data_IF_902629796831
#
_entry.id   IF_902629796831
#
_cell.length_a   1.000
_cell.length_b   1.000
_cell.length_c   1.000
_cell.angle_alpha   90.00
_cell.angle_beta   90.00
_cell.angle_gamma   90.00
#
_symmetry.space_group_name_H-M   'P 1'
#
loop_
_entity.id
_entity.type
_entity.pdbx_description
1 polymer ?
#
# COMPACT_ATOMS: atom_id res chain seq x y z
N UNK A 1 32.32 16.81 22.75
CA UNK A 1 32.14 15.02 22.86
C UNK A 1 33.39 14.78 23.58
N UNK A 2 33.48 14.00 24.63
CA UNK A 2 34.11 13.56 25.56
C UNK A 2 35.01 12.64 24.72
N UNK A 3 36.31 12.35 24.70
CA UNK A 3 37.39 11.39 24.49
C UNK A 3 36.72 10.01 24.35
N UNK A 4 35.94 9.53 26.02
CA UNK A 4 35.10 8.59 26.12
C UNK A 4 34.86 8.10 24.87
N UNK A 5 33.26 8.53 24.26
CA UNK A 5 32.44 8.50 23.52
C UNK A 5 33.16 8.33 21.84
N UNK A 6 34.45 8.41 22.18
CA UNK A 6 34.93 8.39 20.47
C UNK A 6 35.68 6.84 20.63
N UNK A 7 35.98 6.23 22.32
CA UNK A 7 36.48 5.49 22.03
C UNK A 7 35.53 4.35 22.27
N UNK A 8 34.20 4.80 22.59
CA UNK A 8 33.40 3.46 22.91
C UNK A 8 32.79 3.26 21.27
N UNK A 9 32.96 4.65 20.73
CA UNK A 9 32.21 4.35 19.15
C UNK A 9 33.74 3.64 18.22
N UNK A 10 35.08 3.51 18.98
CA UNK A 10 35.67 2.96 18.40
C UNK A 10 35.97 1.16 18.46
N UNK A 11 35.58 0.92 19.75
CA UNK A 11 35.19 -0.02 20.01
C UNK A 11 34.38 -0.78 19.61
N UNK A 12 33.11 -0.14 19.54
CA UNK A 12 31.69 -1.05 18.62
C UNK A 12 31.91 -0.98 17.16
N UNK A 13 33.43 -0.20 16.46
CA UNK A 13 33.08 -0.26 15.58
C UNK A 13 34.48 -1.14 15.21
N UNK A 14 35.27 -1.85 15.79
CA UNK A 14 36.37 -2.85 15.57
C UNK A 14 35.30 -4.10 16.67
N UNK A 15 34.51 -4.09 17.32
CA UNK A 15 33.82 -5.95 17.55
C UNK A 15 32.65 -5.57 16.57
N UNK A 16 32.38 -4.80 15.75
CA UNK A 16 31.59 -4.94 14.43
C UNK A 16 32.58 -6.00 13.06
N UNK A 17 34.02 -5.43 13.28
CA UNK A 17 34.78 -6.02 12.17
C UNK A 17 35.42 -7.23 12.80
N UNK A 18 35.43 -7.83 14.19
CA UNK A 18 36.05 -9.28 14.75
C UNK A 18 34.88 -9.91 14.73
N UNK A 19 33.67 -9.96 14.84
CA UNK A 19 32.67 -11.06 14.96
C UNK A 19 32.64 -11.82 13.42
N UNK A 20 33.42 -12.74 13.07
CA UNK A 20 33.91 -13.47 11.85
C UNK A 20 33.07 -14.64 12.80
N UNK A 21 32.31 -15.63 12.24
CA UNK A 21 31.87 -16.58 12.64
C UNK A 21 32.92 -18.07 12.12
N UNK A 22 33.34 -18.37 13.28
CA UNK A 22 33.88 -19.59 13.19
C UNK A 22 33.45 -20.90 12.80
N UNK A 23 33.70 -20.89 10.88
CA UNK A 23 33.68 -22.12 10.41
C UNK A 23 33.23 -22.10 9.15
N UNK A 24 32.97 -20.84 8.49
CA UNK A 24 32.28 -20.67 7.02
C UNK A 24 33.54 -20.97 6.19
N UNK A 25 33.90 -22.27 5.41
CA UNK A 25 35.05 -21.98 4.34
C UNK A 25 34.65 -21.37 3.05
N UNK A 26 35.35 -20.41 2.50
CA UNK A 26 34.93 -19.65 1.36
C UNK A 26 34.53 -20.08 0.06
N UNK A 27 33.02 -20.37 -0.12
CA UNK A 27 32.72 -21.08 -1.04
C UNK A 27 33.34 -20.37 -2.38
N UNK A 28 34.20 -21.30 -3.18
CA UNK A 28 35.11 -21.06 -4.74
C UNK A 28 33.89 -19.60 -5.19
N UNK A 29 34.18 -18.61 -5.98
CA UNK A 29 33.59 -17.54 -6.47
C UNK A 29 33.26 -18.13 -7.80
N UNK A 30 31.99 -18.04 -7.80
CA UNK A 30 31.62 -18.98 -8.89
C UNK A 30 31.45 -18.11 -9.93
N UNK A 31 31.53 -19.13 -11.15
CA UNK A 31 31.67 -18.51 -12.60
C UNK A 31 30.88 -17.34 -13.02
N UNK A 32 31.31 -16.34 -13.61
CA UNK A 32 30.41 -15.55 -14.48
C UNK A 32 29.15 -16.26 -15.57
N UNK A 33 29.62 -16.80 -16.16
CA UNK A 33 27.97 -17.56 -16.83
C UNK A 33 27.34 -18.53 -15.41
N UNK A 34 27.62 -18.93 -14.31
CA UNK A 34 26.94 -19.66 -13.76
C UNK A 34 25.70 -18.51 -12.60
N UNK A 35 26.52 -17.61 -12.27
CA UNK A 35 26.01 -16.23 -11.94
C UNK A 35 25.18 -15.55 -13.10
N UNK A 36 25.22 -15.39 -14.17
CA UNK A 36 24.03 -14.75 -15.20
C UNK A 36 23.20 -16.19 -15.69
N UNK A 37 23.18 -17.01 -15.64
CA UNK A 37 22.35 -18.32 -15.30
C UNK A 37 21.50 -18.21 -14.56
N UNK A 38 22.26 -17.91 -12.89
CA UNK A 38 21.11 -18.32 -12.39
C UNK A 38 20.04 -16.62 -11.88
N UNK A 39 20.98 -15.41 -11.95
CA UNK A 39 20.11 -14.56 -12.40
C UNK A 39 19.22 -14.40 -13.60
N UNK A 40 19.44 -15.10 -14.41
CA UNK A 40 18.67 -14.87 -15.37
C UNK A 40 17.06 -16.13 -15.18
N UNK A 41 17.07 -17.14 -14.55
CA UNK A 41 16.47 -17.98 -14.09
C UNK A 41 15.84 -17.49 -12.70
N UNK A 42 16.35 -16.66 -12.16
CA UNK A 42 15.21 -15.77 -11.07
C UNK A 42 14.75 -14.40 -11.82
N UNK A 43 15.21 -13.75 -12.63
CA UNK A 43 13.95 -12.85 -13.46
C UNK A 43 13.18 -13.84 -14.45
N UNK A 44 13.22 -15.11 -14.97
CA UNK A 44 12.42 -15.92 -15.36
C UNK A 44 11.43 -16.57 -14.27
N UNK A 45 11.49 -16.54 -13.30
CA UNK A 45 10.70 -16.81 -12.26
C UNK A 45 10.01 -15.73 -11.89
N UNK A 46 10.60 -14.46 -11.59
CA UNK A 46 10.05 -12.89 -11.35
C UNK A 46 8.90 -13.31 -12.05
N UNK A 47 8.87 -13.08 -13.68
CA UNK A 47 8.31 -12.60 -14.48
C UNK A 47 6.94 -13.12 -14.40
N UNK A 48 7.51 -14.99 -14.77
CA UNK A 48 6.33 -15.59 -14.22
C UNK A 48 5.23 -15.83 -13.35
N UNK A 49 6.04 -15.84 -12.19
CA UNK A 49 4.95 -15.70 -11.12
C UNK A 49 4.67 -13.73 -11.12
N UNK A 50 4.94 -12.72 -11.62
CA UNK A 50 3.83 -11.62 -11.73
C UNK A 50 2.60 -11.92 -12.79
N UNK A 51 3.32 -12.64 -13.96
CA UNK A 51 2.32 -13.08 -15.46
C UNK A 51 1.36 -13.73 -14.89
N UNK A 52 1.45 -14.93 -14.04
CA UNK A 52 0.47 -15.81 -13.73
C UNK A 52 -0.41 -14.99 -12.80
N UNK A 53 -0.25 -14.59 -11.88
CA UNK A 53 -1.32 -13.48 -10.99
C UNK A 53 -1.97 -12.69 -11.63
N UNK A 54 -1.06 -11.79 -12.46
CA UNK A 54 -1.92 -10.98 -13.56
C UNK A 54 -2.69 -11.48 -14.51
N UNK A 55 -2.42 -12.41 -14.99
CA UNK A 55 -3.45 -13.51 -16.00
C UNK A 55 -4.53 -14.03 -14.84
N UNK A 56 -3.91 -14.99 -13.99
CA UNK A 56 -5.19 -15.05 -12.83
C UNK A 56 -5.87 -13.76 -12.46
N UNK A 57 -6.13 -12.57 -12.41
CA UNK A 57 -6.89 -11.87 -12.06
C UNK A 57 -7.58 -11.11 -13.10
N UNK A 58 -7.28 -11.32 -14.10
CA UNK A 58 -7.77 -11.34 -15.56
C UNK A 58 -8.91 -12.54 -15.77
N UNK A 59 -8.55 -13.36 -15.70
CA UNK A 59 -9.48 -14.61 -15.95
C UNK A 59 -10.75 -14.52 -14.84
N UNK A 60 -10.34 -14.24 -13.73
CA UNK A 60 -11.54 -13.99 -12.47
C UNK A 60 -12.63 -12.93 -12.93
N UNK A 61 -11.78 -11.38 -12.95
CA UNK A 61 -12.86 -10.65 -13.88
C UNK A 61 -13.42 -10.68 -14.78
N UNK A 62 -13.08 -11.62 -15.86
CA UNK A 62 -13.49 -12.05 -17.41
C UNK A 62 -15.03 -12.75 -16.48
N UNK A 63 -14.64 -13.60 -15.70
CA UNK A 63 -15.67 -14.49 -15.16
C UNK A 63 -17.19 -13.93 -14.12
N UNK A 64 -16.47 -13.21 -13.15
CA UNK A 64 -17.05 -12.29 -12.55
C UNK A 64 -18.37 -11.25 -13.32
N UNK A 65 -17.73 -10.56 -14.35
CA UNK A 65 -18.83 -10.09 -15.17
C UNK A 65 -19.48 -10.77 -16.26
N UNK A 66 -18.96 -11.75 -16.51
CA UNK A 66 -20.01 -12.89 -17.02
C UNK A 66 -21.30 -13.29 -16.26
N UNK A 67 -20.70 -13.34 -15.20
CA UNK A 67 -21.99 -13.74 -14.16
C UNK A 67 -22.82 -12.36 -13.69
N UNK A 68 -22.50 -11.73 -13.85
CA UNK A 68 -23.19 -10.34 -13.33
C UNK A 68 -22.83 -9.94 -11.87
N UNK A 69 -21.67 -10.30 -11.74
CA UNK A 69 -21.26 -10.18 -10.42
C UNK A 69 -20.20 -9.02 -9.87
N UNK A 70 -21.07 -7.81 -8.83
CA UNK A 70 -20.34 -7.05 -8.78
C UNK A 70 -19.38 -6.99 -7.66
N UNK A 71 -18.02 -7.85 -7.54
CA UNK A 71 -17.49 -8.08 -6.54
C UNK A 71 -15.72 -8.14 -7.14
N UNK A 72 -15.03 -7.37 -6.47
CA UNK A 72 -13.39 -7.30 -6.83
C UNK A 72 -12.77 -8.57 -6.95
N UNK A 73 -12.34 -9.00 -8.37
CA UNK A 73 -11.53 -9.83 -8.68
C UNK A 73 -10.78 -10.23 -7.94
N UNK A 74 -10.12 -9.16 -7.55
CA UNK A 74 -8.59 -9.56 -6.62
C UNK A 74 -8.49 -9.95 -5.42
N UNK A 75 -9.58 -10.34 -5.01
CA UNK A 75 -10.37 -10.34 -3.43
C UNK A 75 -10.67 -12.10 -3.50
N UNK A 76 -11.65 -12.29 -4.77
CA UNK A 76 -11.71 -13.94 -5.01
C UNK A 76 -10.16 -14.50 -5.32
N UNK A 77 -9.41 -13.95 -6.31
CA UNK A 77 -8.11 -14.44 -6.15
C UNK A 77 -7.65 -14.68 -5.24
N UNK A 78 -7.32 -13.29 -4.54
CA UNK A 78 -6.68 -13.70 -2.92
C UNK A 78 -7.58 -14.48 -2.10
N UNK A 79 -8.53 -14.98 -2.11
CA UNK A 79 -9.23 -16.21 -0.98
C UNK A 79 -8.83 -17.81 -2.08
N UNK A 80 -9.07 -17.53 -3.07
CA UNK A 80 -8.36 -18.93 -3.75
C UNK A 80 -7.22 -19.13 -3.34
N UNK A 81 -6.07 -18.10 -3.68
CA UNK A 81 -4.57 -18.33 -2.57
C UNK A 81 -4.73 -18.85 -1.74
N UNK A 82 -5.19 -18.13 -0.83
CA UNK A 82 -5.59 -18.80 0.20
C UNK A 82 -6.13 -20.65 1.06
N UNK A 83 -6.84 -20.67 -0.02
CA UNK A 83 -7.82 -21.73 0.17
C UNK A 83 -6.85 -22.70 -0.33
N UNK A 84 -5.84 -22.41 -1.72
CA UNK A 84 -5.24 -23.28 -2.15
C UNK A 84 -4.22 -23.70 -1.56
N UNK A 85 -3.67 -23.08 -0.69
CA UNK A 85 -2.06 -23.12 -0.02
C UNK A 85 -3.01 -24.11 1.32
N UNK A 86 -4.21 -23.79 1.84
CA UNK A 86 -4.67 -24.41 3.29
C UNK A 86 -4.88 -25.41 2.39
N UNK A 87 -5.38 -26.03 1.02
CA UNK A 87 -5.84 -27.37 0.42
C UNK A 87 -4.43 -28.31 0.35
N UNK A 88 -3.04 -28.05 0.33
CA UNK A 88 -2.17 -28.35 -0.28
C UNK A 88 -1.64 -29.02 1.01
N UNK A 89 -0.29 -30.07 0.82
CA UNK A 89 0.64 -30.47 2.03
C UNK A 89 1.63 -29.48 2.37
N UNK A 90 2.02 -29.28 3.41
CA UNK A 90 3.13 -28.47 3.50
C UNK A 90 4.25 -28.11 3.17
N UNK A 91 4.59 -29.47 1.95
CA UNK A 91 6.32 -29.54 0.73
C UNK A 91 5.23 -28.50 -0.20
N UNK A 92 4.10 -29.03 -0.35
CA UNK A 92 3.60 -28.31 -1.87
C UNK A 92 3.51 -26.91 -1.46
N UNK A 93 2.73 -26.41 -0.78
CA UNK A 93 2.51 -25.22 -0.19
C UNK A 93 3.99 -24.71 0.27
N UNK A 94 4.68 -24.67 0.35
CA UNK A 94 6.44 -24.31 0.59
C UNK A 94 6.86 -24.44 -0.40
N UNK A 95 7.00 -25.13 -1.67
CA UNK A 95 7.02 -24.63 -3.14
C UNK A 95 6.64 -23.85 -3.67
N UNK A 96 5.20 -23.44 -3.69
CA UNK A 96 4.53 -22.99 -4.43
C UNK A 96 4.68 -21.52 -3.81
N UNK A 97 4.99 -21.28 -2.59
CA UNK A 97 5.52 -19.83 -1.79
C UNK A 97 6.73 -19.35 -2.36
N UNK A 98 7.84 -20.53 -2.83
CA UNK A 98 8.79 -20.21 -3.07
C UNK A 98 9.13 -20.09 -4.58
N UNK A 99 8.02 -20.75 -5.40
CA UNK A 99 8.12 -20.40 -7.05
C UNK A 99 7.48 -19.00 -6.51
N UNK A 100 6.16 -18.35 -6.11
CA UNK A 100 6.70 -16.74 -6.34
C UNK A 100 7.06 -15.94 -5.14
N UNK A 101 8.32 -16.57 -4.77
CA UNK A 101 8.91 -15.38 -3.79
C UNK A 101 9.48 -14.10 -4.00
N UNK A 102 10.21 -14.17 -5.29
CA UNK A 102 10.74 -13.17 -6.20
C UNK A 102 9.51 -12.41 -6.42
N UNK A 103 8.35 -12.57 -7.41
CA UNK A 103 7.09 -12.10 -7.29
C UNK A 103 6.68 -11.30 -5.81
N UNK A 104 6.33 -11.42 -5.53
CA UNK A 104 5.83 -11.07 -3.40
C UNK A 104 7.09 -10.04 -3.27
N UNK A 105 8.35 -10.93 -3.11
CA UNK A 105 9.49 -9.38 -3.31
C UNK A 105 9.48 -8.12 -3.79
N UNK A 106 9.53 -8.51 -5.19
CA UNK A 106 8.91 -7.47 -5.83
C UNK A 106 7.66 -6.40 -5.89
N UNK A 107 7.21 -6.95 -5.52
CA UNK A 107 5.62 -6.52 -5.39
C UNK A 107 5.45 -5.22 -4.18
N UNK A 108 5.82 -6.06 -2.96
CA UNK A 108 6.28 -5.48 -1.82
C UNK A 108 7.67 -4.23 -1.73
N UNK A 109 8.30 -4.11 -2.97
CA UNK A 109 9.11 -3.88 -2.77
C UNK A 109 8.53 -1.88 -3.40
N UNK A 110 7.65 -2.62 -4.56
CA UNK A 110 7.13 -1.09 -5.82
C UNK A 110 5.50 -1.00 -5.21
N UNK A 111 5.02 -2.04 -4.10
CA UNK A 111 3.90 -1.84 -3.59
C UNK A 111 3.07 -0.17 -4.07
N UNK A 112 4.03 1.14 -3.00
CA UNK A 112 4.20 2.27 -3.37
C UNK A 112 3.46 3.07 -4.64
N UNK A 113 3.80 2.38 -5.57
CA UNK A 113 3.76 2.97 -6.89
C UNK A 113 2.37 2.53 -7.53
N UNK A 114 2.33 1.76 -7.14
CA UNK A 114 0.93 1.22 -7.96
C UNK A 114 -0.54 2.12 -7.69
N UNK A 115 -0.76 3.03 -6.67
CA UNK A 115 -1.17 3.36 -6.55
C UNK A 115 -1.37 5.45 -5.93
N UNK A 116 0.11 5.19 -6.51
CA UNK A 116 0.65 6.82 -7.17
C UNK A 116 -0.36 7.29 -7.97
N UNK A 117 -0.76 6.89 -9.04
CA UNK A 117 -1.54 7.83 -9.85
C UNK A 117 -2.42 8.26 -9.69
N UNK A 118 -3.56 8.04 -8.60
CA UNK A 118 -4.12 8.27 -7.55
C UNK A 118 -3.96 9.78 -7.36
N UNK A 119 -2.49 9.74 -6.68
CA UNK A 119 -2.43 11.05 -6.41
C UNK A 119 -1.60 11.89 -7.14
N UNK A 120 -1.41 11.57 -8.10
CA UNK A 120 -0.77 12.48 -9.26
C UNK A 120 -2.30 13.14 -10.40
N UNK A 121 -3.11 12.71 -9.98
CA UNK A 121 -4.42 13.02 -10.52
C UNK A 121 -4.91 13.79 -9.21
N UNK A 122 -4.74 13.81 -8.21
CA UNK A 122 -5.52 14.61 -7.15
C UNK A 122 -5.60 16.08 -7.26
N UNK A 123 -4.84 17.01 -8.01
CA UNK A 123 -5.59 18.19 -8.60
C UNK A 123 -6.20 18.34 -9.58
N UNK A 124 -6.59 17.39 -10.07
CA UNK A 124 -8.33 17.14 -10.91
C UNK A 124 -9.05 16.93 -10.09
N UNK A 125 -9.04 16.23 -8.52
CA UNK A 125 -9.72 16.16 -8.57
C UNK A 125 -10.47 16.92 -7.39
N UNK A 126 -10.07 17.72 -6.87
CA UNK A 126 -9.60 18.73 -6.13
C UNK A 126 -10.43 19.86 -7.03
N UNK A 127 -10.62 20.07 -8.30
CA UNK A 127 -11.19 21.11 -8.94
C UNK A 127 -12.57 21.17 -8.58
N UNK A 128 -13.21 22.02 -7.75
CA UNK A 128 -14.36 22.60 -7.42
C UNK A 128 -15.09 22.32 -6.14
N UNK A 129 -13.12 21.58 -5.63
CA UNK A 129 -13.51 21.43 -3.88
C UNK A 129 -13.19 22.63 -2.90
N UNK A 130 -14.66 23.56 -2.56
CA UNK A 130 -14.12 24.59 -1.61
C UNK A 130 -12.95 24.14 -0.05
N UNK A 131 -12.45 25.41 -0.01
CA UNK A 131 -11.33 25.44 1.01
C UNK A 131 -12.47 24.89 2.24
N UNK A 132 -13.54 25.37 2.94
CA UNK A 132 -14.45 24.66 3.88
C UNK A 132 -14.44 23.24 3.63
N UNK A 133 -14.57 22.79 2.91
CA UNK A 133 -15.10 21.22 2.55
C UNK A 133 -13.69 20.43 2.50
N UNK A 134 -12.40 21.10 2.04
CA UNK A 134 -11.08 20.10 2.61
C UNK A 134 -10.76 21.00 4.48
N UNK A 135 -11.42 21.82 4.83
CA UNK A 135 -11.27 21.65 6.22
C UNK A 135 -11.81 20.46 7.09
N UNK A 136 -13.64 20.57 6.72
CA UNK A 136 -14.15 19.17 7.16
C UNK A 136 -13.65 17.63 6.89
N UNK A 137 -13.23 17.95 5.29
CA UNK A 137 -12.59 16.38 5.20
C UNK A 137 -11.02 16.27 6.32
N UNK A 138 -10.37 16.81 6.66
CA UNK A 138 -9.09 16.74 7.40
C UNK A 138 -9.75 16.94 9.10
N UNK A 139 -10.61 17.92 9.47
CA UNK A 139 -11.18 17.18 10.62
C UNK A 139 -11.96 16.00 10.67
N UNK A 140 -12.64 15.37 9.70
CA UNK A 140 -12.98 14.30 9.58
C UNK A 140 -11.87 13.17 9.75
N UNK A 141 -11.34 13.27 9.08
CA UNK A 141 -9.70 11.83 9.25
C UNK A 141 -9.29 12.31 10.66
N UNK A 142 -9.10 13.74 11.05
CA UNK A 142 -8.34 13.23 12.52
C UNK A 142 -9.15 12.83 13.63
N UNK A 143 -10.54 13.37 13.62
CA UNK A 143 -11.41 12.92 14.66
C UNK A 143 -11.65 11.65 14.33
N UNK A 144 -12.30 11.15 13.22
CA UNK A 144 -12.54 9.61 12.90
C UNK A 144 -11.25 8.79 13.17
N UNK A 145 -9.76 9.02 12.94
CA UNK A 145 -8.41 8.40 13.08
C UNK A 145 -8.92 8.04 14.63
N UNK A 146 -9.26 9.27 15.40
CA UNK A 146 -8.83 8.97 17.10
C UNK A 146 -10.19 7.53 16.97
N UNK A 147 -10.75 7.96 16.49
CA UNK A 147 -12.40 7.60 17.08
C UNK A 147 -12.07 6.38 16.66
N UNK A 148 -11.23 5.53 15.62
CA UNK A 148 -11.48 4.42 14.86
C UNK A 148 -10.23 3.21 16.10
N UNK A 149 -8.80 4.51 16.00
CA UNK A 149 -7.90 3.95 16.48
C UNK A 149 -8.46 3.19 18.42
N UNK A 150 -8.89 4.69 18.81
CA UNK A 150 -9.60 4.05 19.91
C UNK A 150 -10.69 2.65 20.33
N UNK A 151 -11.82 3.07 19.17
CA UNK A 151 -12.31 1.91 19.03
C UNK A 151 -11.68 0.57 19.07
N UNK A 152 -10.93 0.37 17.77
CA UNK A 152 -10.37 -1.29 17.88
C UNK A 152 -8.99 -1.33 18.59
N UNK A 153 -8.28 -0.32 19.49
CA UNK A 153 -8.18 -0.65 20.63
C UNK A 153 -8.55 -1.02 21.75
N UNK A 154 -9.79 -0.49 22.07
CA UNK A 154 -10.58 -0.97 22.97
C UNK A 154 -11.34 -2.30 22.81
N UNK A 155 -12.12 -2.65 21.78
CA UNK A 155 -12.90 -3.87 21.67
C UNK A 155 -11.74 -5.01 21.11
N UNK A 156 -10.22 -4.40 20.76
CA UNK A 156 -9.43 -5.77 21.14
C UNK A 156 -9.36 -6.31 22.10
N UNK A 157 -8.76 -5.17 23.20
CA UNK A 157 -8.51 -5.93 24.48
C UNK A 157 -9.83 -6.36 25.54
N UNK A 158 -11.19 -5.92 25.03
CA UNK A 158 -12.31 -6.74 25.43
C UNK A 158 -12.31 -8.05 24.92
N UNK A 159 -12.47 -8.26 23.74
CA UNK A 159 -12.16 -9.70 23.07
C UNK A 159 -11.14 -10.49 23.91
N UNK A 160 -9.86 -9.78 23.92
CA UNK A 160 -8.71 -10.83 25.07
C UNK A 160 -8.89 -10.99 26.04
N UNK A 161 -9.79 -9.76 26.96
CA UNK A 161 -9.96 -10.71 28.09
C UNK A 161 -11.21 -11.56 28.64
N UNK A 162 -12.16 -11.77 27.54
CA UNK A 162 -12.91 -13.08 27.26
C UNK A 162 -12.43 -14.10 26.66
N UNK A 163 -11.33 -14.14 25.83
CA UNK A 163 -10.52 -15.32 25.27
C UNK A 163 -9.23 -15.69 25.93
N UNK A 164 -8.60 -14.62 27.01
CA UNK A 164 -7.41 -15.24 27.72
C UNK A 164 -6.30 -15.84 26.62
N UNK A 165 -5.82 -15.18 25.65
CA UNK A 165 -4.89 -15.52 24.93
C UNK A 165 -3.35 -15.27 24.93
N UNK A 166 -2.61 -16.65 25.81
CA UNK A 166 -1.01 -15.97 25.90
C UNK A 166 -0.05 -15.09 24.77
N UNK A 167 0.36 -14.34 25.15
CA UNK A 167 1.33 -13.47 24.29
C UNK A 167 2.82 -14.14 24.20
N UNK A 168 3.05 -14.31 22.68
CA UNK A 168 4.52 -14.96 22.50
C UNK A 168 5.06 -13.98 21.22
N UNK A 169 6.23 -14.04 21.70
CA UNK A 169 7.24 -13.04 20.58
C UNK A 169 7.46 -13.73 19.22
N UNK A 170 7.01 -12.94 18.38
CA UNK A 170 7.40 -13.46 16.79
C UNK A 170 8.48 -13.06 16.53
N UNK A 171 9.18 -13.72 15.05
CA UNK A 171 10.22 -13.40 14.72
C UNK A 171 10.21 -11.63 13.90
N UNK A 172 11.64 -11.09 14.03
CA UNK A 172 11.56 -10.21 12.69
C UNK A 172 11.65 -10.12 11.43
N UNK A 173 11.36 -9.31 10.86
CA UNK A 173 11.57 -9.11 9.42
C UNK A 173 13.12 -9.03 9.16
N UNK A 174 13.23 -9.06 7.84
CA UNK A 174 14.52 -8.66 7.01
C UNK A 174 14.42 -7.16 6.77
N UNK A 175 15.08 -6.29 6.56
CA UNK A 175 15.11 -5.06 5.90
C UNK A 175 15.27 -5.09 4.24
N UNK A 176 14.73 -4.54 3.69
CA UNK A 176 15.22 -4.47 1.80
C UNK A 176 16.26 -3.94 1.94
N UNK A 177 17.02 -4.85 0.86
CA UNK A 177 18.02 -3.93 0.38
C UNK A 177 18.00 -2.65 -0.20
N UNK A 178 18.76 -1.96 -0.17
CA UNK A 178 18.68 -0.07 -0.97
C UNK A 178 18.67 -0.64 -2.28
N UNK A 179 18.18 0.51 -3.41
CA UNK A 179 18.34 0.74 -4.68
C UNK A 179 19.38 0.59 -5.02
N UNK A 180 19.84 -0.05 -6.34
CA UNK A 180 21.60 0.47 -6.70
C UNK A 180 20.80 1.81 -7.75
N UNK A 181 22.23 1.78 -8.04
CA UNK A 181 22.69 3.16 -8.95
C UNK A 181 22.10 2.75 -10.21
N UNK A 182 22.42 1.20 -10.54
CA UNK A 182 22.21 1.03 -11.79
C UNK A 182 20.16 1.62 -12.13
N UNK A 183 19.34 1.63 -11.13
CA UNK A 183 18.24 1.61 -11.53
C UNK A 183 17.73 3.51 -11.44
N UNK A 184 18.50 4.06 -10.55
CA UNK A 184 18.41 5.38 -11.19
C UNK A 184 18.72 5.69 -12.53
N UNK A 185 20.16 4.97 -13.13
CA UNK A 185 20.25 5.41 -14.54
C UNK A 185 19.43 4.76 -15.27
N UNK A 186 19.05 3.42 -15.34
CA UNK A 186 17.87 3.00 -16.47
C UNK A 186 16.78 3.73 -16.63
N UNK A 187 15.88 4.42 -15.66
CA UNK A 187 14.53 5.05 -15.33
C UNK A 187 15.22 6.35 -15.47
N UNK A 188 16.06 7.21 -15.45
CA UNK A 188 16.48 8.75 -15.94
C UNK A 188 16.90 8.16 -17.02
N UNK A 189 17.36 7.56 -18.19
CA UNK A 189 17.89 7.52 -19.22
C UNK A 189 16.26 7.11 -20.00
N UNK A 190 15.44 6.46 -19.52
CA UNK A 190 14.20 6.79 -20.22
C UNK A 190 13.63 7.63 -20.27
N UNK A 191 13.55 8.62 -18.87
CA UNK A 191 13.27 9.76 -18.82
C UNK A 191 13.35 10.73 -20.05
N UNK A 192 14.92 10.82 -20.04
CA UNK A 192 15.37 11.58 -21.17
C UNK A 192 15.22 11.31 -22.83
N UNK A 193 15.28 9.56 -23.02
CA UNK A 193 15.05 9.49 -24.11
C UNK A 193 13.63 9.64 -24.87
N UNK A 194 12.62 9.60 -23.45
CA UNK A 194 11.42 9.80 -23.89
C UNK A 194 10.90 11.32 -24.47
N UNK A 195 11.29 12.33 -23.48
CA UNK A 195 11.49 13.56 -23.70
C UNK A 195 12.60 13.84 -24.85
N UNK A 196 13.15 12.95 -25.15
CA UNK A 196 13.89 13.31 -26.42
C UNK A 196 13.15 13.30 -27.84
N UNK A 197 12.32 11.96 -27.91
CA UNK A 197 11.44 11.73 -29.04
C UNK A 197 10.25 12.55 -28.95
N UNK A 198 10.00 13.18 -27.88
CA UNK A 198 8.61 13.97 -27.33
C UNK A 198 9.24 15.72 -28.20
N UNK A 199 10.26 15.82 -27.89
CA UNK A 199 10.68 17.15 -28.63
C UNK A 199 11.27 16.92 -29.84
N UNK A 200 11.74 16.15 -30.58
CA UNK A 200 11.96 16.42 -32.06
C UNK A 200 11.49 15.04 -32.76
N UNK A 201 10.62 14.25 -32.24
CA UNK A 201 9.30 13.69 -33.21
C UNK A 201 8.13 14.64 -33.59
N UNK A 202 7.45 13.63 -34.08
CA UNK A 202 6.36 14.16 -34.44
C UNK A 202 5.08 13.77 -33.49
N UNK A 203 3.95 14.33 -33.48
CA UNK A 203 2.87 14.27 -33.02
C UNK A 203 2.14 12.39 -32.66
N UNK A 204 2.38 11.79 -33.38
CA UNK A 204 2.54 10.44 -32.78
C UNK A 204 3.74 9.74 -31.99
N UNK A 205 4.84 10.05 -32.74
CA UNK A 205 6.14 9.66 -31.43
C UNK A 205 5.86 10.62 -30.48
N UNK A 206 5.44 11.84 -30.45
CA UNK A 206 5.15 12.33 -28.94
C UNK A 206 3.95 11.45 -28.08
N UNK A 207 3.13 11.29 -28.57
CA UNK A 207 2.01 10.45 -28.13
C UNK A 207 2.62 9.29 -27.26
N UNK A 208 3.25 8.08 -28.32
CA UNK A 208 3.78 7.14 -28.12
C UNK A 208 4.90 7.22 -27.10
N UNK A 209 5.31 8.10 -26.67
CA UNK A 209 6.54 8.94 -25.25
C UNK A 209 5.98 8.47 -24.29
N UNK A 210 4.46 9.68 -24.06
CA UNK A 210 3.92 10.10 -23.30
C UNK A 210 3.89 8.77 -21.83
N UNK A 211 3.46 7.63 -22.52
CA UNK A 211 3.40 6.31 -21.55
C UNK A 211 4.53 6.14 -20.92
N UNK A 212 6.18 5.99 -21.32
CA UNK A 212 7.43 5.56 -20.98
C UNK A 212 7.60 7.23 -19.89
N UNK A 213 7.71 8.02 -20.96
CA UNK A 213 7.69 9.28 -19.72
C UNK A 213 7.04 9.33 -18.78
N UNK A 214 5.46 9.13 -18.39
CA UNK A 214 4.81 9.08 -17.15
C UNK A 214 5.52 7.62 -15.97
N UNK A 215 5.81 6.87 -17.12
CA UNK A 215 6.81 5.70 -15.60
C UNK A 215 7.93 6.15 -15.51
N UNK A 216 8.84 6.72 -16.37
CA UNK A 216 9.99 7.17 -15.98
C UNK A 216 9.92 8.54 -14.50
N UNK A 217 9.06 9.27 -14.65
CA UNK A 217 8.63 10.33 -13.69
C UNK A 217 7.99 9.71 -12.44
N UNK A 218 7.32 9.03 -12.33
CA UNK A 218 6.90 8.26 -11.52
C UNK A 218 7.55 7.31 -10.64
N UNK A 219 8.45 6.27 -11.47
CA UNK A 219 9.51 5.42 -10.82
C UNK A 219 11.08 6.44 -10.56
N UNK A 220 11.13 7.53 -11.00
CA UNK A 220 11.99 8.31 -10.49
C UNK A 220 11.65 9.13 -9.82
N UNK A 221 10.61 9.57 -9.34
CA UNK A 221 10.12 10.35 -8.54
C UNK A 221 10.00 9.52 -7.01
N UNK A 222 9.54 8.01 -7.38
CA UNK A 222 9.71 7.21 -6.10
C UNK A 222 11.54 6.39 -5.20
N UNK A 223 12.49 6.79 -6.75
CA UNK A 223 14.40 6.52 -6.20
C UNK A 223 13.76 7.85 -5.67
N UNK A 224 13.53 9.02 -6.14
CA UNK A 224 14.09 10.47 -5.39
C UNK A 224 13.47 10.25 -3.83
N UNK A 225 11.97 10.04 -4.04
CA UNK A 225 11.30 9.67 -2.41
C UNK A 225 12.03 9.03 -1.63
N UNK A 226 12.82 8.18 -2.02
CA UNK A 226 13.15 6.92 -0.81
C UNK A 226 14.73 7.54 -0.60
N UNK A 227 15.26 8.63 -1.17
CA UNK A 227 16.38 9.27 -0.82
C UNK A 227 16.12 10.65 0.42
N UNK A 228 14.89 10.72 0.85
CA UNK A 228 14.57 11.50 1.98
C UNK A 228 14.79 11.38 3.13
N UNK A 229 15.51 12.09 4.07
CA UNK A 229 15.81 12.06 5.22
C UNK A 229 15.00 11.18 5.89
N UNK A 230 14.53 10.20 7.18
CA UNK A 230 13.40 9.57 7.68
C UNK A 230 12.75 11.03 8.69
N UNK A 231 14.04 11.59 9.03
CA UNK A 231 13.45 13.01 10.33
C UNK A 231 12.82 13.63 9.04
N UNK A 232 12.54 14.22 7.86
CA UNK A 232 11.51 15.00 7.18
C UNK A 232 10.20 14.01 7.01
N UNK A 233 10.16 12.69 6.95
CA UNK A 233 8.92 12.26 6.32
C UNK A 233 7.56 12.22 6.77
N UNK A 234 7.46 12.97 8.11
CA UNK A 234 6.36 13.65 8.83
C UNK A 234 5.82 14.32 7.63
N UNK A 235 6.66 15.71 6.81
CA UNK A 235 6.28 16.63 6.15
C UNK A 235 6.42 16.16 4.54
N UNK A 236 7.71 15.35 4.40
CA UNK A 236 8.13 14.67 2.75
C UNK A 236 7.43 13.49 2.93
N UNK A 237 6.67 12.93 2.64
CA UNK A 237 6.75 11.32 2.82
C UNK A 237 7.28 10.83 1.59
N UNK A 238 8.12 10.14 1.27
CA UNK A 238 8.03 9.44 0.08
C UNK A 238 7.27 9.19 -1.07
N UNK A 239 5.80 8.62 -0.40
CA UNK A 239 5.00 8.52 -1.77
C UNK A 239 4.40 10.09 -1.99
N UNK A 240 4.33 11.28 -1.63
CA UNK A 240 4.02 12.45 -1.56
C UNK A 240 5.13 13.14 -2.42
N UNK A 241 6.36 12.66 -2.44
CA UNK A 241 7.48 13.34 -3.09
C UNK A 241 7.30 12.83 -4.64
N UNK A 242 6.99 11.45 -4.97
CA UNK A 242 6.86 10.23 -5.69
C UNK A 242 5.46 11.48 -6.62
N UNK A 243 4.70 11.49 -5.87
CA UNK A 243 3.18 11.82 -6.44
C UNK A 243 3.40 13.48 -6.99
N UNK A 244 4.87 14.19 -6.40
CA UNK A 244 4.82 15.78 -6.70
C UNK A 244 5.73 15.70 -7.93
N UNK A 245 6.68 14.66 -7.87
CA UNK A 245 7.83 14.99 -9.20
C UNK A 245 6.91 14.42 -10.66
N UNK A 246 6.50 12.92 -10.36
CA UNK A 246 5.53 12.57 -11.24
C UNK A 246 4.56 13.75 -12.19
N UNK A 247 4.13 14.41 -11.13
CA UNK A 247 2.85 15.42 -11.47
C UNK A 247 3.63 16.38 -12.21
N UNK A 248 4.84 17.14 -11.73
CA UNK A 248 5.93 18.11 -12.66
C UNK A 248 5.93 17.28 -13.67
N UNK A 249 6.76 16.46 -13.84
CA UNK A 249 6.94 15.84 -14.84
C UNK A 249 5.98 15.48 -15.98
N UNK A 250 4.29 15.18 -15.91
CA UNK A 250 3.65 14.93 -16.92
C UNK A 250 3.11 16.35 -17.18
N UNK A 251 3.59 17.13 -16.32
CA UNK A 251 2.91 18.64 -16.40
C UNK A 251 4.03 19.35 -17.75
N UNK A 252 5.51 18.96 -17.38
CA UNK A 252 6.60 19.38 -18.59
C UNK A 252 6.59 18.61 -19.69
N UNK A 253 6.36 17.32 -19.41
CA UNK A 253 5.71 16.90 -21.11
C UNK A 253 4.34 17.39 -21.77
N UNK A 254 3.32 17.29 -21.23
CA UNK A 254 2.21 18.19 -21.40
C UNK A 254 2.04 19.39 -22.06
N UNK A 255 3.18 20.23 -21.58
CA UNK A 255 3.51 21.93 -21.48
C UNK A 255 4.13 21.32 -23.30
N UNK A 256 5.04 20.48 -23.36
CA UNK A 256 5.82 20.41 -24.63
C UNK A 256 4.97 19.87 -25.85
N UNK A 257 3.62 19.04 -25.37
CA UNK A 257 2.97 18.64 -26.24
C UNK A 257 1.89 19.82 -26.61
N UNK A 258 2.50 21.21 -26.09
CA UNK A 258 0.54 21.75 -25.90
C UNK A 258 -0.49 21.48 -25.07
N UNK A 259 -0.06 20.63 -24.61
CA UNK A 259 -1.69 20.07 -23.91
C UNK A 259 -1.69 20.80 -22.43
N UNK A 260 -3.20 21.12 -21.81
CA UNK A 260 -3.12 22.03 -20.92
C UNK A 260 -2.74 20.75 -19.81
N UNK A 261 -2.56 21.40 -18.41
CA UNK A 261 -2.16 21.16 -17.33
C UNK A 261 -3.04 19.53 -16.71
N UNK A 262 -4.59 19.73 -16.76
CA UNK A 262 -5.74 19.21 -16.54
C UNK A 262 -5.87 17.73 -17.69
N UNK A 263 -5.31 18.09 -19.53
CA UNK A 263 -5.45 17.47 -20.37
C UNK A 263 -4.02 16.14 -20.36
N UNK A 264 -3.05 16.90 -19.65
CA UNK A 264 -1.75 15.87 -19.14
C UNK A 264 -2.31 15.10 -18.17
N UNK A 265 -2.63 15.54 -17.06
CA UNK A 265 -3.18 14.57 -16.02
C UNK A 265 -4.13 13.16 -16.38
N UNK A 266 -5.21 14.03 -17.12
CA UNK A 266 -6.14 13.02 -17.79
C UNK A 266 -5.87 11.95 -19.16
N UNK A 267 -4.62 12.12 -19.47
CA UNK A 267 -3.60 11.86 -20.53
C UNK A 267 -2.82 10.50 -19.72
N UNK A 268 -2.27 11.03 -18.56
CA UNK A 268 -1.45 10.38 -17.59
C UNK A 268 -2.66 8.91 -16.91
N UNK A 269 -3.72 9.60 -16.73
CA UNK A 269 -4.92 8.29 -16.07
C UNK A 269 -6.16 8.75 -16.96
N UNK A 270 -5.84 7.58 -18.05
CA UNK A 270 -6.81 7.91 -19.41
C UNK A 270 -8.48 7.10 -19.03
N UNK A 271 -8.16 6.08 -18.02
CA UNK A 271 -9.49 5.47 -17.87
C UNK A 271 -10.22 4.74 -18.94
N UNK A 272 -9.31 4.60 -20.12
CA UNK A 272 -10.15 4.24 -20.83
C UNK A 272 -10.33 5.47 -22.15
N UNK A 273 -10.36 6.30 -21.18
CA UNK A 273 -10.84 7.36 -22.47
C UNK A 273 -10.08 7.85 -23.56
N UNK A 274 -8.88 6.77 -23.35
CA UNK A 274 -7.77 7.09 -24.90
C UNK A 274 -6.86 6.04 -24.70
N UNK A 275 -5.57 6.12 -25.15
CA UNK A 275 -4.18 5.59 -25.13
C UNK A 275 -4.05 5.18 -23.42
N UNK A 276 -3.71 4.26 -23.33
CA UNK A 276 -3.40 3.50 -22.31
C UNK A 276 -2.23 4.24 -21.42
N UNK A 277 -2.45 5.12 -20.45
CA UNK A 277 -2.04 6.34 -19.77
C UNK A 277 -0.83 5.13 -18.61
N UNK A 278 0.98 6.51 -18.36
CA UNK A 278 1.18 5.27 -17.43
C UNK A 278 0.57 5.23 -15.71
N UNK A 279 -0.66 6.14 -15.72
CA UNK A 279 -0.92 5.84 -14.52
C UNK A 279 -2.00 4.60 -14.52
N UNK A 280 -2.72 4.24 -15.45
CA UNK A 280 -3.61 2.83 -16.24
C UNK A 280 -2.92 1.91 -15.71
N UNK A 281 -1.60 1.60 -16.37
CA UNK A 281 -0.67 0.63 -16.36
C UNK A 281 -0.11 0.43 -14.79
N UNK A 282 -0.07 1.13 -14.05
CA UNK A 282 0.56 0.93 -12.91
C UNK A 282 -0.77 0.46 -11.44
N UNK A 283 -2.09 1.05 -12.09
CA UNK A 283 -3.29 1.15 -11.27
C UNK A 283 -3.18 -0.31 -11.96
N UNK A 284 -3.14 -0.83 -13.24
CA UNK A 284 -3.90 -2.50 -13.61
C UNK A 284 -2.97 -3.57 -12.81
N UNK A 285 -1.74 -3.17 -11.88
CA UNK A 285 -1.31 -4.23 -11.30
C UNK A 285 -1.96 -4.00 -9.85
N UNK A 286 -2.97 -3.63 -9.22
CA UNK A 286 -3.03 -3.13 -8.30
C UNK A 286 -4.09 -4.36 -7.83
N UNK A 287 -4.80 -5.08 -8.78
CA UNK A 287 -5.12 -6.46 -8.72
C UNK A 287 -4.11 -7.89 -7.71
N UNK A 288 -3.36 -7.58 -8.77
CA UNK A 288 -2.13 -8.23 -8.59
C UNK A 288 -1.46 -8.03 -7.13
N UNK A 289 -1.70 -7.03 -6.12
CA UNK A 289 -0.85 -6.89 -5.09
C UNK A 289 -1.98 -7.51 -4.48
N UNK A 290 -3.48 -7.27 -4.30
CA UNK A 290 -4.76 -7.74 -3.18
C UNK A 290 -4.11 -9.52 -3.66
N UNK A 291 -4.23 -9.81 -4.61
CA UNK A 291 -3.85 -11.22 -4.62
C UNK A 291 -2.42 -11.89 -3.63
N UNK A 292 -1.40 -10.88 -4.04
CA UNK A 292 -0.06 -11.09 -3.38
C UNK A 292 -0.45 -11.30 -1.57
N UNK A 293 -1.45 -10.75 -0.95
CA UNK A 293 -1.98 -10.52 0.70
C UNK A 293 -2.26 -12.24 0.89
N UNK A 294 -2.68 -12.65 -0.45
CA UNK A 294 -2.93 -14.45 0.37
C UNK A 294 -2.03 -15.02 0.87
N UNK A 295 -1.01 -14.84 0.01
CA UNK A 295 0.39 -15.40 0.42
C UNK A 295 1.14 -15.29 2.21
N UNK A 296 0.51 -13.62 1.91
CA UNK A 296 1.03 -13.03 3.10
C UNK A 296 0.02 -13.48 4.55
N UNK A 297 -0.99 -13.40 4.41
CA UNK A 297 -2.22 -14.23 5.15
C UNK A 297 -2.04 -15.73 5.55
N UNK A 298 -1.62 -16.65 4.45
CA UNK A 298 -1.02 -17.76 4.53
C UNK A 298 0.26 -17.95 5.61
N UNK A 299 1.12 -16.86 5.16
CA UNK A 299 2.21 -17.35 6.04
C UNK A 299 2.09 -16.85 7.11
N UNK A 300 1.37 -16.24 8.51
CA UNK A 300 0.80 -15.79 9.06
C UNK A 300 0.07 -16.76 9.95
N UNK A 301 -0.69 -18.00 9.52
CA UNK A 301 -1.67 -18.58 9.46
C UNK A 301 -1.77 -19.03 10.86
N UNK A 302 -0.35 -19.01 11.52
CA UNK A 302 -0.35 -20.09 12.64
C UNK A 302 -0.45 -18.95 13.49
N UNK A 303 0.03 -17.39 13.65
CA UNK A 303 -0.61 -16.39 13.96
C UNK A 303 -2.20 -16.43 14.34
N UNK A 304 -2.69 -16.47 13.36
CA UNK A 304 -3.77 -16.27 13.07
C UNK A 304 -4.83 -17.64 13.24
N UNK A 305 -4.37 -18.22 13.60
CA UNK A 305 -4.99 -19.41 14.48
C UNK A 305 -5.12 -19.32 15.71
N UNK A 306 -4.15 -18.83 16.42
CA UNK A 306 -3.75 -19.11 17.80
C UNK A 306 -4.57 -17.84 18.59
N UNK A 307 -4.70 -16.28 17.34
CA UNK A 307 -5.58 -14.96 18.00
C UNK A 307 -6.27 -15.01 17.12
N UNK A 308 -7.52 -16.00 16.24
CA UNK A 308 -8.01 -15.36 15.64
C UNK A 308 -9.28 -14.80 16.41
N UNK A 309 -9.87 -14.91 17.55
CA UNK A 309 -10.94 -14.13 17.89
C UNK A 309 -11.03 -12.60 18.08
N UNK A 310 -9.30 -12.30 18.19
CA UNK A 310 -9.03 -11.28 18.83
C UNK A 310 -8.63 -10.82 17.22
N UNK A 311 -8.04 -11.45 16.57
CA UNK A 311 -7.51 -10.50 14.96
C UNK A 311 -9.15 -10.57 14.03
N UNK A 312 -9.63 -11.53 14.23
CA UNK A 312 -10.51 -11.51 13.22
C UNK A 312 -12.23 -10.55 13.94
N UNK A 313 -12.16 -10.85 15.07
CA UNK A 313 -13.22 -10.10 15.90
C UNK A 313 -12.65 -8.21 16.06
N UNK A 314 -11.64 -8.04 16.07
CA UNK A 314 -11.48 -6.72 15.81
C UNK A 314 -10.99 -5.95 14.81
N UNK A 315 -10.84 -6.31 13.59
CA UNK A 315 -10.84 -5.90 12.55
C UNK A 315 -12.07 -5.97 11.18
N UNK A 316 -12.95 -7.32 11.75
CA UNK A 316 -14.48 -6.96 11.53
C UNK A 316 -15.18 -5.77 12.14
N UNK A 317 -15.22 -5.47 13.32
CA UNK A 317 -15.69 -4.59 14.23
C UNK A 317 -15.22 -3.32 13.65
N UNK A 318 -13.70 -3.29 14.07
CA UNK A 318 -12.84 -1.99 13.35
C UNK A 318 -13.12 -1.14 11.77
N UNK A 319 -13.63 -2.69 11.43
CA UNK A 319 -13.74 -1.93 9.73
C UNK A 319 -15.15 -1.51 9.57
N UNK A 320 -16.17 -2.31 10.04
CA UNK A 320 -17.96 -1.87 10.03
C UNK A 320 -17.53 -0.23 11.07
N UNK A 321 -17.17 -0.34 12.03
CA UNK A 321 -16.89 1.41 12.92
C UNK A 321 -16.47 2.23 11.86
N UNK A 322 -15.84 2.26 11.56
CA UNK A 322 -14.90 2.86 10.63
C UNK A 322 -15.68 3.19 9.29
N UNK A 323 -16.30 2.46 8.45
CA UNK A 323 -17.37 2.88 7.71
C UNK A 323 -18.28 3.28 7.85
N UNK A 324 -19.09 3.04 8.62
CA UNK A 324 -20.45 3.55 9.07
C UNK A 324 -19.61 5.26 10.23
N UNK A 325 -19.04 5.26 11.12
CA UNK A 325 -18.89 6.70 12.11
C UNK A 325 -18.46 7.45 10.38
N UNK A 326 -17.46 7.06 9.95
CA UNK A 326 -17.48 7.95 8.57
C UNK A 326 -18.44 8.62 7.51
N UNK A 327 -19.37 7.45 7.46
CA UNK A 327 -21.14 7.95 6.54
C UNK A 327 -21.40 8.54 7.47
N UNK A 328 -21.79 9.06 8.49
CA UNK A 328 -22.50 9.71 10.00
C UNK A 328 -21.63 10.71 9.84
N UNK A 329 -19.89 11.11 10.23
CA UNK A 329 -19.54 11.97 10.28
C UNK A 329 -19.64 12.95 8.86
N UNK A 330 -19.30 12.51 7.94
CA UNK A 330 -19.43 13.11 6.31
C UNK A 330 -20.61 13.98 6.78
N UNK A 331 -21.79 13.10 6.44
CA UNK A 331 -22.88 13.89 6.34
C UNK A 331 -22.98 14.87 7.73
N UNK A 332 -22.82 14.53 9.10
CA UNK A 332 -22.78 15.61 10.25
C UNK A 332 -22.04 17.01 9.54
N UNK A 333 -21.10 16.20 8.57
CA UNK A 333 -19.93 17.66 8.19
C UNK A 333 -20.67 18.34 7.14
N UNK A 334 -21.68 18.03 6.60
CA UNK A 334 -22.29 18.23 5.40
C UNK A 334 -21.64 18.35 4.26
N UNK A 335 -20.68 17.19 4.39
CA UNK A 335 -20.39 17.41 2.91
C UNK A 335 -20.88 16.65 1.98
N UNK A 336 -20.49 17.22 0.58
CA UNK A 336 -20.98 16.78 -0.63
C UNK A 336 -21.01 14.81 -0.40
N UNK A 337 -22.19 14.66 -1.52
CA UNK A 337 -22.37 12.89 -1.47
C UNK A 337 -20.92 12.52 -1.93
N UNK A 338 -20.23 12.91 -2.98
CA UNK A 338 -19.13 12.36 -4.03
C UNK A 338 -17.91 12.39 -3.16
N UNK A 339 -18.12 13.86 -2.35
CA UNK A 339 -16.69 13.72 -1.18
C UNK A 339 -17.07 12.71 0.13
N UNK A 340 -18.08 12.56 0.64
CA UNK A 340 -18.43 11.63 1.65
C UNK A 340 -18.04 10.37 1.01
N UNK A 341 -18.74 9.64 -0.21
CA UNK A 341 -18.39 8.19 -0.38
C UNK A 341 -16.81 8.39 -0.82
N UNK A 342 -15.62 9.17 -1.25
CA UNK A 342 -14.62 9.07 -1.05
C UNK A 342 -13.89 8.88 0.11
N UNK A 343 -14.65 9.18 1.31
CA UNK A 343 -13.87 9.47 2.35
C UNK A 343 -14.21 8.15 3.12
N UNK A 344 -15.06 7.38 2.67
CA UNK A 344 -15.37 5.76 2.98
C UNK A 344 -14.63 5.07 3.55
N UNK A 345 -13.73 4.72 2.61
CA UNK A 345 -12.44 3.64 3.02
C UNK A 345 -11.23 4.38 3.24
N UNK A 346 -10.90 4.93 3.91
CA UNK A 346 -10.28 6.45 4.72
C UNK A 346 -9.31 5.45 5.49
N UNK A 347 -9.89 4.27 6.59
CA UNK A 347 -8.92 3.66 7.18
C UNK A 347 -8.17 2.15 6.75
N UNK A 348 -8.75 2.13 5.30
CA UNK A 348 -7.82 0.82 4.82
C UNK A 348 -6.50 1.61 3.66
N UNK A 349 -5.85 0.02 2.77
CA UNK A 349 -4.15 1.01 2.32
C UNK A 349 -4.51 1.06 0.95
N UNK A 350 -4.59 2.17 0.34
CA UNK A 350 -4.84 2.64 -0.81
C UNK A 350 -4.97 1.97 -1.69
N UNK A 351 -4.48 0.68 -1.84
CA UNK A 351 -4.78 -0.56 -2.55
C UNK A 351 -6.09 -1.18 -2.53
N UNK A 352 -6.90 -0.95 -1.39
CA UNK A 352 -7.68 -1.77 -0.98
C UNK A 352 -8.69 -0.56 -0.89
N UNK A 353 -8.57 0.44 -1.00
CA UNK A 353 -9.72 1.69 -0.95
C UNK A 353 -9.91 2.28 -2.12
N UNK A 354 -9.29 1.56 -3.25
CA UNK A 354 -9.25 2.24 -4.62
C UNK A 354 -10.42 1.46 -5.60
N UNK A 355 -10.58 0.03 -5.24
CA UNK A 355 -11.59 -0.85 -5.52
C UNK A 355 -13.21 -0.50 -4.29
N UNK A 356 -12.81 -0.21 -3.37
CA UNK A 356 -13.85 0.25 -2.60
C UNK A 356 -14.40 1.27 -3.32
N UNK A 357 -13.85 2.37 -3.23
CA UNK A 357 -14.13 4.15 -3.89
C UNK A 357 -15.07 3.68 -5.66
N UNK A 358 -13.83 2.72 -6.28
CA UNK A 358 -15.15 2.56 -7.31
C UNK A 358 -16.10 1.86 -7.85
N UNK A 359 -16.51 0.89 -6.45
CA UNK A 359 -18.04 0.31 -6.26
C UNK A 359 -18.57 0.97 -5.97
N UNK A 360 -18.26 2.40 -5.03
CA UNK A 360 -19.04 3.65 -4.49
C UNK A 360 -19.42 4.98 -5.55
N UNK A 361 -18.91 4.58 -6.76
CA UNK A 361 -18.58 5.42 -8.23
C UNK A 361 -18.16 7.16 -7.56
N UNK A 362 -17.22 6.92 -6.47
CA UNK A 362 -16.34 8.01 -5.59
C UNK A 362 -14.86 8.69 -6.12
N UNK A 363 -14.41 9.84 -6.30
CA UNK A 363 -13.53 10.46 -6.53
C UNK A 363 -12.33 9.28 -5.97
N UNK A 364 -11.83 8.77 -6.98
CA UNK A 364 -10.52 7.80 -6.40
C UNK A 364 -8.94 8.52 -6.34
N UNK A 365 -8.94 9.86 -6.72
CA UNK A 365 -7.74 10.54 -6.49
C UNK A 365 -7.98 11.28 -5.16
N UNK A 366 -9.64 11.87 -4.11
CA UNK A 366 -9.70 12.37 -3.31
C UNK A 366 -9.85 11.10 -2.16
N UNK A 367 -9.66 9.83 -2.59
CA UNK A 367 -9.82 8.67 -1.98
C UNK A 367 -8.51 8.26 -1.34
N UNK A 368 -7.53 7.99 -2.25
CA UNK A 368 -6.16 7.76 -1.80
C UNK A 368 -5.55 9.27 -1.22
N UNK A 369 -6.00 10.05 -1.24
CA UNK A 369 -5.32 11.35 -0.72
C UNK A 369 -5.78 11.16 0.89
N UNK A 370 -6.74 10.94 0.67
CA UNK A 370 -7.59 10.85 2.17
C UNK A 370 -7.11 9.80 3.37
N UNK A 371 -6.80 8.39 2.57
CA UNK A 371 -5.94 7.56 3.22
C UNK A 371 -5.17 8.08 3.41
N UNK A 372 -4.04 8.30 2.43
CA UNK A 372 -2.63 8.62 2.89
C UNK A 372 -2.66 9.61 3.76
N UNK A 373 -3.85 10.33 3.90
CA UNK A 373 -3.56 11.86 5.25
C UNK A 373 -3.68 10.99 6.40
N UNK A 374 -4.76 9.94 6.18
CA UNK A 374 -5.22 8.90 7.40
C UNK A 374 -3.65 8.47 7.82
N UNK A 375 -3.25 7.86 6.87
CA UNK A 375 -2.34 7.23 7.17
C UNK A 375 -0.61 8.23 7.95
N UNK A 376 -0.81 8.92 7.68
CA UNK A 376 0.31 10.28 7.82
C UNK A 376 -0.42 10.65 9.78
N UNK A 377 -1.16 11.12 9.71
CA UNK A 377 -2.44 11.77 10.95
C UNK A 377 -2.15 10.13 11.67
N UNK A 378 -2.18 9.27 11.79
CA UNK A 378 -2.21 8.05 12.50
C UNK A 378 -0.77 7.45 12.99
N UNK A 379 0.31 8.00 11.85
CA UNK A 379 2.17 7.43 12.03
C UNK A 379 2.62 8.86 13.08
N UNK A 380 1.72 9.74 12.77
CA UNK A 380 2.47 11.19 14.16
C UNK A 380 1.95 10.91 15.17
N UNK A 381 0.33 10.47 15.20
CA UNK A 381 -0.22 10.36 16.94
C UNK A 381 -0.87 9.52 17.21
N UNK A 382 -0.55 8.37 16.28
CA UNK A 382 -1.55 7.04 16.77
C UNK A 382 -0.56 6.53 18.13
N UNK A 383 0.71 6.03 18.41
CA UNK A 383 1.24 5.33 19.26
C UNK A 383 0.94 6.31 20.51
N UNK A 384 1.29 7.69 20.21
CA UNK A 384 0.86 8.86 21.42
C UNK A 384 -0.49 8.48 21.94
N UNK A 385 -1.15 8.33 21.12
CA UNK A 385 -2.49 8.30 21.44
C UNK A 385 -3.15 7.18 22.61
N UNK A 386 -2.42 6.08 21.66
CA UNK A 386 -2.76 4.70 22.90
C UNK A 386 -2.24 4.91 24.18
N UNK A 387 -0.90 5.24 23.98
CA UNK A 387 -0.15 5.74 25.14
C UNK A 387 -0.73 6.53 26.05
N UNK A 388 -1.94 7.49 25.68
CA UNK A 388 -2.05 8.36 26.40
C UNK A 388 -3.52 7.82 27.04
N UNK A 389 -4.11 7.10 26.18
CA UNK A 389 -5.31 6.37 26.60
C UNK A 389 -4.42 5.07 27.77
N UNK A 390 -3.81 5.24 28.02
CA UNK A 390 -3.76 3.41 28.62
C UNK A 390 -2.98 2.35 28.05
N UNK A 391 -3.25 2.07 26.69
CA UNK A 391 -3.57 1.32 25.89
C UNK A 391 -1.98 0.45 26.03
N UNK A 392 -2.09 -0.24 27.09
CA UNK A 392 -0.63 -1.16 26.81
C UNK A 392 -0.36 -2.69 26.13
N UNK A 393 -1.56 -2.99 25.71
CA UNK A 393 -1.24 -4.42 25.08
C UNK A 393 -1.01 -4.40 23.65
N UNK A 394 0.44 -5.27 23.47
CA UNK A 394 0.81 -5.13 22.22
C UNK A 394 -0.12 -5.56 21.27
N UNK A 395 -1.01 -6.64 21.23
CA UNK A 395 -2.42 -7.04 19.90
C UNK A 395 -2.66 -5.94 19.76
N UNK A 396 -3.35 -5.35 20.87
CA UNK A 396 -4.50 -4.23 20.72
C UNK A 396 -3.70 -3.09 19.77
N UNK A 397 -2.55 -2.51 20.49
CA UNK A 397 -1.87 -1.63 19.74
C UNK A 397 -1.54 -1.71 18.28
N UNK A 398 -0.89 -2.86 18.07
CA UNK A 398 -0.93 -3.38 16.53
C UNK A 398 -1.75 -3.32 15.90
N UNK A 399 -2.81 -4.43 15.87
CA UNK A 399 -4.25 -3.93 15.49
C UNK A 399 -5.17 -2.66 15.26
N UNK A 400 -5.02 -1.97 16.12
CA UNK A 400 -5.60 -0.55 16.18
C UNK A 400 -4.38 0.67 14.84
N UNK A 401 -2.90 0.43 15.35
CA UNK A 401 -2.43 1.25 14.29
C UNK A 401 -2.31 0.84 13.22
N UNK A 402 -2.57 -0.14 12.57
CA UNK A 402 -2.91 -0.83 11.33
C UNK A 402 -4.12 -0.85 10.96
N UNK A 403 -4.97 -1.03 11.63
CA UNK A 403 -6.27 -1.04 11.17
C UNK A 403 -6.95 0.45 10.56
N UNK A 404 -6.48 1.33 11.28
CA UNK A 404 -6.42 2.67 11.15
C UNK A 404 -5.73 3.61 10.34
N UNK A 405 -4.64 3.12 9.92
CA UNK A 405 -3.28 4.16 9.27
C UNK A 405 -2.74 3.01 8.47
N UNK A 406 -3.08 2.21 8.62
CA UNK A 406 -2.34 1.06 7.28
C UNK A 406 -0.66 1.04 7.67
N UNK A 407 0.11 0.49 6.65
CA UNK A 407 1.07 0.59 6.51
C UNK A 407 2.09 1.79 7.48
N UNK A 408 1.99 3.09 6.85
CA UNK A 408 2.40 4.08 7.84
C UNK A 408 2.53 3.72 9.15
N UNK A 409 1.10 3.56 9.84
CA UNK A 409 0.77 3.66 11.12
C UNK A 409 1.51 2.43 11.57
N UNK A 410 1.72 1.28 10.70
CA UNK A 410 2.39 0.01 11.17
C UNK A 410 3.84 0.44 11.44
N UNK A 411 4.57 1.16 10.63
CA UNK A 411 6.32 1.28 10.38
C UNK A 411 6.28 2.02 11.35
N UNK A 412 5.56 3.41 12.21
CA UNK A 412 5.60 4.02 13.11
C UNK A 412 5.86 3.62 14.50
N UNK A 413 4.75 2.39 14.64
CA UNK A 413 4.53 1.73 15.59
C UNK A 413 5.53 0.98 15.87
N UNK A 414 5.74 -0.02 14.98
CA UNK A 414 7.20 -0.81 15.01
C UNK A 414 8.50 -0.60 14.76
N UNK A 415 8.55 1.06 14.68
CA UNK A 415 9.97 1.58 15.30
C UNK A 415 10.16 1.27 16.17
N UNK A 416 9.13 1.60 17.42
CA UNK A 416 9.30 1.46 18.94
C UNK A 416 8.93 0.13 19.33
N UNK A 417 7.90 -0.07 18.79
CA UNK A 417 7.20 -1.69 19.44
C UNK A 417 7.49 -2.88 18.15
N UNK A 418 8.89 -3.23 17.87
CA UNK A 418 8.83 -4.19 16.89
C UNK A 418 8.07 -5.32 17.04
N UNK A 419 8.09 -6.00 18.03
CA UNK A 419 6.60 -7.14 18.72
C UNK A 419 5.16 -7.03 18.49
N UNK A 420 4.87 -5.79 17.89
CA UNK A 420 3.84 -5.74 17.65
C UNK A 420 3.44 -5.68 15.77
N UNK A 421 4.89 -6.05 14.92
CA UNK A 421 4.72 -5.71 13.88
C UNK A 421 3.59 -7.00 13.25
N UNK A 422 3.71 -8.73 13.60
CA UNK A 422 2.94 -9.66 12.79
C UNK A 422 1.40 -9.48 13.27
N UNK A 423 1.06 -8.60 14.34
CA UNK A 423 -0.04 -8.00 14.57
C UNK A 423 -1.05 -7.19 13.52
N UNK A 424 0.27 -5.73 13.12
CA UNK A 424 -0.05 -5.19 12.41
C UNK A 424 -0.37 -5.51 11.10
N UNK A 425 0.32 -6.02 10.68
CA UNK A 425 0.59 -7.43 9.45
C UNK A 425 -0.95 -7.84 8.69
N UNK A 426 -1.10 -8.74 10.04
CA UNK A 426 -2.72 -9.45 9.85
C UNK A 426 -3.82 -8.25 9.59
N UNK A 427 -3.51 -6.86 10.35
CA UNK A 427 -4.42 -6.47 10.61
C UNK A 427 -5.22 -5.49 9.38
N UNK A 428 -3.90 -5.11 8.79
CA UNK A 428 -4.21 -4.31 7.70
C UNK A 428 -4.51 -4.90 6.48
N UNK A 429 -4.26 -6.06 6.41
CA UNK A 429 -4.84 -6.94 5.28
C UNK A 429 -6.28 -7.31 5.48
N UNK A 430 -6.84 -7.68 6.55
CA UNK A 430 -7.96 -8.32 6.87
C UNK A 430 -9.16 -7.45 6.89
N UNK A 431 -8.20 -5.70 7.63
CA UNK A 431 -9.17 -4.16 7.71
C UNK A 431 -9.59 -3.99 6.33
N UNK A 432 -8.70 -4.51 5.43
CA UNK A 432 -9.01 -3.94 3.98
C UNK A 432 -9.97 -5.13 3.34
N UNK A 433 -9.57 -6.27 3.78
CA UNK A 433 -10.70 -7.10 3.40
C UNK A 433 -11.86 -6.95 3.42
N UNK A 434 -11.80 -7.30 5.11
CA UNK A 434 -13.27 -6.84 5.53
C UNK A 434 -14.34 -5.99 5.36
N UNK A 435 -13.04 -4.94 5.15
CA UNK A 435 -14.17 -3.52 4.44
C UNK A 435 -14.40 -3.74 3.36
N UNK A 436 -14.14 -4.02 2.60
CA UNK A 436 -14.01 -4.29 0.94
C UNK A 436 -15.69 -5.67 1.19
N UNK A 437 -15.44 -6.51 1.84
CA UNK A 437 -16.61 -7.48 1.34
C UNK A 437 -18.16 -7.00 2.23
N UNK A 438 -17.57 -5.99 3.46
CA UNK A 438 -18.50 -5.41 3.80
C UNK A 438 -19.54 -4.56 2.26
N UNK A 439 -18.50 -3.65 2.28
CA UNK A 439 -18.99 -2.53 1.23
C UNK A 439 -19.28 -3.56 -0.47
N UNK A 440 -18.98 -4.63 -0.27
CA UNK A 440 -19.58 -5.81 -1.78
C UNK A 440 -20.54 -6.32 -1.45
N UNK A 441 -21.31 -6.27 -0.12
CA UNK A 441 -22.73 -6.30 0.54
C UNK A 441 -23.69 -5.39 -0.14
N UNK A 442 -24.63 -5.46 -0.82
CA UNK A 442 -25.51 -4.51 -1.17
C UNK A 442 -26.58 -4.04 0.13
N UNK A 443 -26.71 -4.58 0.83
CA UNK A 443 -27.58 -4.09 2.05
C UNK A 443 -26.64 -2.97 2.81
N UNK A 444 -25.17 -3.44 3.32
CA UNK A 444 -24.24 -2.58 3.57
C UNK A 444 -24.04 -1.39 2.60
N UNK A 445 -23.48 -1.39 1.63
CA UNK A 445 -23.40 -0.40 0.58
C UNK A 445 -24.78 0.97 0.73
N UNK A 446 -25.85 0.04 0.66
CA UNK A 446 -27.14 0.93 0.15
C UNK A 446 -27.31 1.51 1.40
N UNK A 447 -27.31 0.95 2.70
CA UNK A 447 -27.06 1.44 4.13
C UNK A 447 -26.33 2.74 4.13
N UNK A 448 -24.79 2.81 3.59
CA UNK A 448 -24.31 3.87 3.76
C UNK A 448 -24.47 4.85 3.06
N UNK A 449 -24.97 4.80 1.89
CA UNK A 449 -25.48 5.51 0.48
C UNK A 449 -26.66 6.12 1.04
N UNK A 450 -27.57 5.65 1.61
CA UNK A 450 -28.42 6.51 2.73
C UNK A 450 -28.30 7.71 3.68
N UNK A 451 -27.22 6.58 4.18
CA UNK A 451 -26.67 7.59 5.53
C UNK A 451 -26.02 9.25 4.64
N UNK A 452 -25.64 9.37 3.84
CA UNK A 452 -24.56 10.36 2.89
C UNK A 452 -25.38 11.06 1.99
N UNK A 453 -26.50 10.33 1.44
CA UNK A 453 -27.79 10.97 0.96
C UNK A 453 -28.67 11.75 1.19
N UNK A 454 -29.12 11.36 2.27
CA UNK A 454 -30.46 11.54 3.43
C UNK A 454 -30.01 12.47 4.44
#
# INVERSE_FOLDING_TARGET
MSRDVIEHCQDMAAAVVSAEAPGVQPAAPAGLPEVLGGAAAEYAQLWAGLGSLYGLNLAIKSGLVQAGVAFPSSLVGMFLVVGLLAALDDESSEKLTEFYGPALTWIARWLPIFYVPSLVTLPLGLQGVDGADLVRIVGLLAVGMTATLLFTAQITVAIREAVKTPVIPIAKGKPYKPFEASHFAAWGALAAGSLAVTALGDADAAAAAALPFGLAATIGGYLVGGLVPSRLHGALHPVVVTAAVANAGIAAHGALVGMSYEAAQQAYLAKGAGPMGAGDLLMSFLGVVIISFGFRVYAQRDTMKRHFPEIAGATTLSSAFSLFSTALGAKALGLSQGLALALIPRSVTVALAVPIAQQLDAPLSITAAAVLLQGILGANFGPSLMTQAGIKDTIARGLSAAATAGGLGTASLTSKEPEALPYCALSYALVGITSTVLMSSPLVRDAIVAIVSG
#
